data_IF_621369194813
#
_entry.id   IF_621369194813
#
_cell.length_a   1.000
_cell.length_b   1.000
_cell.length_c   1.000
_cell.angle_alpha   90.00
_cell.angle_beta   90.00
_cell.angle_gamma   90.00
#
_symmetry.space_group_name_H-M   'P 1'
#
loop_
_entity.id
_entity.type
_entity.pdbx_description
1 polymer ?
#
# COMPACT_ATOMS: atom_id res chain seq x y z
N UNK A 1 3.35 -41.23 17.38
CA UNK A 1 2.38 -41.08 18.26
C UNK A 1 1.52 -40.30 17.52
N UNK A 2 0.34 -40.59 16.90
CA UNK A 2 -1.03 -40.52 16.50
C UNK A 2 -2.20 -39.26 17.36
N UNK A 3 -2.59 -38.34 16.64
CA UNK A 3 -3.67 -38.08 17.27
C UNK A 3 -3.92 -36.83 16.24
N UNK A 4 -5.53 -37.01 15.86
CA UNK A 4 -6.40 -37.52 15.47
C UNK A 4 -7.11 -35.65 15.91
N UNK A 5 -7.34 -35.25 14.72
CA UNK A 5 -8.60 -33.97 14.69
C UNK A 5 -9.09 -34.21 13.23
N UNK A 6 -9.95 -35.49 13.02
CA UNK A 6 -10.95 -35.23 11.89
C UNK A 6 -11.87 -35.44 12.37
N UNK A 7 -13.53 -34.52 12.22
CA UNK A 7 -14.64 -34.69 12.23
C UNK A 7 -15.13 -33.59 12.47
N UNK A 8 -15.82 -32.98 11.43
CA UNK A 8 -17.15 -32.04 11.61
C UNK A 8 -17.48 -31.59 10.16
N UNK A 9 -18.03 -32.65 9.30
CA UNK A 9 -19.22 -32.09 8.07
C UNK A 9 -19.61 -33.54 8.13
N UNK A 10 -20.92 -33.56 8.57
CA UNK A 10 -22.43 -34.01 7.77
C UNK A 10 -23.06 -33.37 8.05
N UNK A 11 -24.39 -33.30 7.03
CA UNK A 11 -25.62 -33.47 7.22
C UNK A 11 -26.53 -32.17 7.21
N UNK A 12 -27.63 -32.02 6.66
CA UNK A 12 -28.21 -32.48 5.34
C UNK A 12 -29.31 -31.51 5.30
N UNK A 13 -29.60 -31.28 3.94
CA UNK A 13 -31.00 -32.01 3.31
C UNK A 13 -32.00 -32.37 3.20
N UNK A 14 -32.51 -31.55 2.04
CA UNK A 14 -34.07 -31.18 1.02
C UNK A 14 -35.01 -31.82 2.07
N UNK A 15 -36.00 -30.54 1.25
CA UNK A 15 -37.37 -31.17 1.40
C UNK A 15 -38.03 -29.63 1.72
N UNK A 16 -38.82 -29.40 -0.17
CA UNK A 16 -39.55 -28.56 -0.23
C UNK A 16 -41.32 -28.96 0.68
N UNK A 17 -41.97 -28.09 0.37
CA UNK A 17 -43.32 -28.58 0.18
C UNK A 17 -44.03 -26.72 0.00
N UNK A 18 -44.86 -26.93 -1.34
CA UNK A 18 -45.40 -25.60 -1.72
C UNK A 18 -47.09 -25.64 -1.29
N UNK A 19 -47.49 -24.81 -0.44
CA UNK A 19 -48.87 -24.52 -0.08
C UNK A 19 -49.10 -23.01 0.05
N UNK A 20 -50.10 -22.62 -1.13
CA UNK A 20 -50.66 -21.77 -1.55
C UNK A 20 -51.85 -21.10 -0.81
N UNK A 21 -51.71 -19.86 0.30
CA UNK A 21 -52.54 -19.72 0.55
C UNK A 21 -53.37 -18.33 0.47
N UNK A 22 -54.48 -18.28 -0.51
CA UNK A 22 -54.85 -16.82 -0.45
C UNK A 22 -55.82 -16.52 0.95
N UNK A 23 -55.29 -15.09 1.31
CA UNK A 23 -56.52 -14.91 1.95
C UNK A 23 -56.35 -13.15 2.15
N UNK A 24 -57.43 -12.32 1.74
CA UNK A 24 -58.31 -11.39 1.65
C UNK A 24 -57.60 -10.29 2.55
N UNK A 25 -57.87 -9.14 2.05
CA UNK A 25 -57.30 -7.69 2.08
C UNK A 25 -58.06 -7.38 3.43
N UNK A 26 -57.90 -6.52 4.60
CA UNK A 26 -58.68 -5.67 4.78
C UNK A 26 -57.45 -4.45 5.47
N UNK A 27 -58.23 -2.87 5.30
CA UNK A 27 -57.44 -2.20 5.32
C UNK A 27 -57.04 -1.72 7.03
N UNK A 28 -55.52 -1.85 7.75
CA UNK A 28 -55.81 -0.98 9.23
C UNK A 28 -54.98 0.23 8.57
N UNK A 29 -54.96 0.80 9.69
CA UNK A 29 -54.32 3.00 9.45
C UNK A 29 -53.28 2.55 9.96
N UNK A 30 -52.34 3.30 8.73
CA UNK A 30 -51.03 4.02 9.07
C UNK A 30 -50.72 4.84 10.06
N UNK A 31 -49.81 3.87 11.30
CA UNK A 31 -49.05 5.02 11.74
C UNK A 31 -48.17 5.13 11.35
N UNK A 32 -47.54 6.30 11.00
CA UNK A 32 -46.60 7.25 10.53
C UNK A 32 -45.86 6.69 11.83
N UNK A 33 -44.84 5.63 11.80
CA UNK A 33 -43.62 5.69 12.72
C UNK A 33 -42.48 6.17 11.58
N UNK A 34 -42.29 7.26 12.47
CA UNK A 34 -40.60 8.52 12.22
C UNK A 34 -39.50 7.62 12.16
N UNK A 35 -39.43 7.19 10.92
CA UNK A 35 -37.71 6.50 10.80
C UNK A 35 -36.80 7.74 11.24
N UNK A 36 -36.51 7.90 12.96
CA UNK A 36 -35.21 8.17 12.39
C UNK A 36 -33.55 7.85 11.48
N UNK A 37 -33.48 8.32 10.50
CA UNK A 37 -32.39 8.24 10.00
C UNK A 37 -30.98 8.36 10.57
N UNK A 38 -30.35 7.35 11.41
CA UNK A 38 -29.22 7.77 12.24
C UNK A 38 -28.22 8.99 10.93
N UNK A 39 -28.13 9.99 12.63
CA UNK A 39 -27.75 10.71 11.83
C UNK A 39 -26.09 10.40 12.17
N UNK A 40 -25.93 10.48 11.17
CA UNK A 40 -23.99 10.59 10.52
C UNK A 40 -23.75 11.43 11.75
N UNK A 41 -22.24 10.29 12.63
CA UNK A 41 -22.15 10.93 13.73
C UNK A 41 -21.19 12.00 13.03
N UNK A 42 -21.15 13.19 13.52
CA UNK A 42 -20.50 14.41 13.19
C UNK A 42 -19.05 14.28 13.79
N UNK A 43 -18.27 13.78 12.63
CA UNK A 43 -16.42 13.66 13.29
C UNK A 43 -16.26 14.95 14.09
N UNK A 44 -16.91 15.00 15.27
CA UNK A 44 -16.70 16.72 16.03
C UNK A 44 -14.57 16.29 15.85
N UNK A 45 -14.65 18.17 15.33
CA UNK A 45 -13.61 18.53 15.26
C UNK A 45 -12.79 18.42 16.78
N UNK A 46 -12.02 17.49 17.08
CA UNK A 46 -11.31 16.84 17.98
C UNK A 46 -10.36 17.84 18.49
N UNK A 47 -10.45 18.70 19.34
CA UNK A 47 -9.39 19.75 19.60
C UNK A 47 -8.17 19.36 19.61
N UNK A 48 -6.86 20.04 18.96
CA UNK A 48 -5.87 19.08 18.78
C UNK A 48 -5.18 19.23 20.29
N UNK A 49 -4.38 18.26 20.55
CA UNK A 49 -3.85 18.05 22.01
C UNK A 49 -2.91 19.09 22.35
N UNK A 50 -2.73 19.58 23.32
CA UNK A 50 -1.53 20.85 23.65
C UNK A 50 -0.73 20.47 24.89
N UNK A 51 0.27 20.87 25.02
CA UNK A 51 1.34 20.43 25.76
C UNK A 51 2.01 21.72 26.37
N UNK A 52 2.25 21.57 28.05
CA UNK A 52 2.55 22.79 28.82
C UNK A 52 4.09 22.77 28.30
N UNK A 53 5.14 21.91 27.97
CA UNK A 53 6.43 22.56 27.41
C UNK A 53 6.50 21.51 25.47
N UNK A 54 8.05 22.22 24.94
CA UNK A 54 7.68 21.60 23.87
C UNK A 54 8.55 19.69 23.87
N UNK A 55 9.18 19.63 25.49
CA UNK A 55 9.66 18.02 25.48
C UNK A 55 8.24 17.07 25.52
N UNK A 56 7.26 17.84 26.57
CA UNK A 56 6.04 16.54 26.69
C UNK A 56 5.75 16.35 25.83
N UNK A 57 5.52 17.25 24.31
CA UNK A 57 5.07 17.53 23.45
C UNK A 57 5.42 16.45 22.48
N UNK A 58 6.72 16.12 22.53
CA UNK A 58 8.12 15.40 22.10
C UNK A 58 8.02 14.35 22.18
N UNK A 59 7.80 13.59 23.74
CA UNK A 59 7.77 12.41 24.37
C UNK A 59 6.60 12.25 24.77
N UNK A 60 5.38 12.77 24.20
CA UNK A 60 4.01 12.26 23.64
C UNK A 60 4.31 11.31 22.45
N UNK A 61 4.59 12.40 21.43
CA UNK A 61 4.65 11.69 20.07
C UNK A 61 5.73 10.68 20.12
N UNK A 62 6.77 10.46 20.86
CA UNK A 62 7.67 9.19 20.80
C UNK A 62 7.09 8.08 21.21
N UNK A 63 6.08 8.25 22.56
CA UNK A 63 5.46 7.31 22.93
C UNK A 63 4.24 6.94 22.14
N UNK A 64 3.01 7.79 21.81
CA UNK A 64 2.37 7.29 20.59
C UNK A 64 2.77 6.80 19.27
N UNK A 65 4.01 6.80 18.69
CA UNK A 65 4.44 6.10 17.62
C UNK A 65 5.02 4.63 18.01
N UNK A 66 5.23 4.77 19.23
CA UNK A 66 5.94 3.54 19.81
C UNK A 66 4.52 2.22 19.98
N UNK A 67 3.77 2.64 20.19
CA UNK A 67 2.92 1.93 19.96
C UNK A 67 1.80 1.82 19.35
N UNK A 68 2.29 2.71 18.24
CA UNK A 68 1.28 2.70 16.97
C UNK A 68 -0.11 2.93 17.22
N UNK A 69 -0.21 4.13 18.13
CA UNK A 69 -1.39 4.96 18.89
C UNK A 69 -1.98 5.77 17.66
N UNK A 70 -2.98 5.04 16.78
CA UNK A 70 -2.90 6.01 15.73
C UNK A 70 -4.46 7.42 16.26
N UNK A 71 -5.37 6.66 16.97
CA UNK A 71 -5.82 7.76 17.52
C UNK A 71 -5.36 8.75 18.45
N UNK A 72 -4.18 8.60 19.31
CA UNK A 72 -3.42 9.42 19.92
C UNK A 72 -2.54 10.19 19.28
N UNK A 73 -2.09 9.73 17.98
CA UNK A 73 -1.15 10.46 17.11
C UNK A 73 -2.07 11.63 16.05
N UNK A 74 -3.76 11.18 16.09
CA UNK A 74 -4.62 11.84 15.35
C UNK A 74 -5.34 13.37 16.43
N UNK A 75 -4.96 12.87 17.88
CA UNK A 75 -4.86 13.71 18.89
C UNK A 75 -3.95 14.64 18.83
N UNK A 76 -2.50 14.70 18.44
CA UNK A 76 -1.01 15.12 19.06
C UNK A 76 -1.43 16.37 17.75
N UNK A 77 -1.18 15.80 16.28
CA UNK A 77 -1.19 16.19 15.05
C UNK A 77 -2.44 16.87 14.70
N UNK A 78 -3.67 16.73 15.24
CA UNK A 78 -5.00 17.07 14.66
C UNK A 78 -5.53 16.84 12.83
N UNK A 79 -5.94 17.44 12.72
CA UNK A 79 -6.64 16.81 11.52
C UNK A 79 -5.89 16.96 10.50
N UNK A 80 -4.80 18.18 10.35
CA UNK A 80 -4.27 18.56 8.99
C UNK A 80 -2.94 17.09 9.25
N UNK A 81 -2.71 16.23 10.04
CA UNK A 81 -2.10 15.16 10.12
C UNK A 81 -2.30 13.79 9.75
N UNK A 82 -3.55 13.39 9.55
CA UNK A 82 -4.30 12.36 8.53
C UNK A 82 -3.50 11.86 7.79
N UNK A 83 -3.34 12.24 6.78
CA UNK A 83 -2.65 11.58 5.83
C UNK A 83 -1.07 11.71 6.04
N UNK A 84 -0.76 12.14 6.85
CA UNK A 84 0.99 11.35 6.82
C UNK A 84 0.70 10.17 8.35
N UNK A 85 0.10 10.09 9.22
CA UNK A 85 0.17 9.33 9.91
C UNK A 85 -0.94 8.02 9.86
N UNK A 86 -1.51 7.83 8.50
CA UNK A 86 -2.18 7.05 8.51
C UNK A 86 -2.30 7.03 6.03
N UNK A 87 -1.80 5.67 5.88
CA UNK A 87 -2.47 5.63 4.66
C UNK A 87 -3.05 4.32 3.72
N UNK A 88 -2.99 3.84 2.62
CA UNK A 88 -3.61 2.96 2.86
C UNK A 88 -2.69 1.61 2.52
N UNK A 89 -1.49 1.52 3.18
CA UNK A 89 -0.39 0.76 3.51
C UNK A 89 0.19 0.78 5.28
N UNK A 90 -0.69 0.16 6.05
CA UNK A 90 -1.07 0.42 7.93
C UNK A 90 0.27 -0.69 7.58
N UNK A 91 0.81 -1.55 7.35
CA UNK A 91 2.11 -2.05 7.14
C UNK A 91 3.16 -1.40 7.06
N UNK A 92 3.10 -0.91 6.26
CA UNK A 92 4.14 0.20 5.87
C UNK A 92 4.35 1.73 6.73
N UNK A 93 3.16 1.63 7.32
CA UNK A 93 3.37 2.93 8.04
C UNK A 93 3.60 2.44 9.43
N UNK A 94 2.91 1.68 10.12
CA UNK A 94 3.99 0.61 11.06
C UNK A 94 5.23 1.10 11.32
N UNK A 95 5.64 0.25 10.14
CA UNK A 95 7.19 -0.37 9.68
C UNK A 95 8.04 1.29 10.14
N UNK A 96 7.71 2.39 9.13
CA UNK A 96 7.88 4.05 8.92
C UNK A 96 8.02 4.16 10.81
N UNK A 97 6.94 3.85 11.51
CA UNK A 97 6.51 4.38 12.99
C UNK A 97 7.38 4.29 14.02
N UNK A 98 8.13 2.29 13.71
CA UNK A 98 8.80 1.52 14.19
C UNK A 98 10.53 2.34 14.64
N UNK A 99 10.60 2.57 13.04
CA UNK A 99 12.09 2.81 12.85
C UNK A 99 11.96 4.44 13.51
N UNK A 100 11.34 5.44 13.36
CA UNK A 100 11.13 6.47 13.65
C UNK A 100 11.48 6.56 15.65
N UNK A 101 10.79 5.70 15.98
CA UNK A 101 10.59 5.10 17.70
C UNK A 101 12.04 4.74 18.19
N UNK A 102 13.02 3.99 17.20
CA UNK A 102 14.08 3.66 17.37
C UNK A 102 14.88 4.67 17.55
N UNK A 103 15.25 5.29 16.65
CA UNK A 103 16.39 6.17 16.15
C UNK A 103 15.53 7.50 17.32
N UNK A 104 14.59 7.36 17.65
CA UNK A 104 14.10 8.41 19.06
C UNK A 104 15.01 8.09 20.11
N UNK A 105 14.72 6.49 20.59
CA UNK A 105 15.43 5.94 21.10
C UNK A 105 17.10 5.95 21.76
N UNK A 106 17.56 6.21 20.52
CA UNK A 106 18.66 5.99 20.62
C UNK A 106 18.85 7.63 20.35
N UNK A 107 18.81 8.75 20.29
CA UNK A 107 18.67 10.00 20.82
C UNK A 107 17.08 10.88 20.64
N UNK A 108 17.11 12.07 21.21
CA UNK A 108 15.78 12.59 21.11
C UNK A 108 16.21 13.97 21.74
N UNK A 109 15.92 15.08 20.96
CA UNK A 109 16.74 16.42 21.49
C UNK A 109 16.00 17.50 20.81
N UNK A 110 14.86 18.68 21.66
CA UNK A 110 14.16 19.49 21.60
C UNK A 110 15.25 20.70 21.35
N UNK A 111 14.90 21.13 20.72
CA UNK A 111 15.72 22.69 20.25
C UNK A 111 15.10 23.88 20.13
N UNK A 112 15.20 24.83 20.34
CA UNK A 112 14.41 26.10 20.63
C UNK A 112 15.14 26.79 19.16
N UNK A 113 14.07 27.42 18.35
CA UNK A 113 14.53 27.84 17.40
C UNK A 113 15.13 29.33 17.67
N UNK A 114 16.67 29.82 17.75
CA UNK A 114 17.13 30.57 17.97
C UNK A 114 16.43 32.34 17.39
N UNK A 115 16.21 32.12 16.53
CA UNK A 115 15.31 33.21 15.64
C UNK A 115 14.09 33.29 16.39
N UNK A 116 13.35 32.43 16.89
CA UNK A 116 11.50 32.54 17.24
C UNK A 116 11.60 31.43 18.67
N UNK A 117 11.72 31.70 19.83
CA UNK A 117 11.78 30.92 21.01
C UNK A 117 10.28 30.49 21.22
N UNK A 118 9.10 30.76 20.30
CA UNK A 118 7.91 30.67 20.25
C UNK A 118 7.98 29.00 19.18
N UNK A 119 9.20 28.80 19.04
CA UNK A 119 9.18 27.57 18.25
C UNK A 119 10.40 26.70 18.48
N UNK A 120 10.10 24.89 18.66
CA UNK A 120 11.07 24.20 18.76
C UNK A 120 11.06 23.04 17.80
N UNK A 121 12.15 22.24 17.66
CA UNK A 121 11.90 21.07 16.16
C UNK A 121 12.54 19.71 17.36
N UNK A 122 12.05 18.70 17.09
CA UNK A 122 12.73 17.31 17.94
C UNK A 122 13.59 17.17 16.71
N UNK A 123 14.49 16.38 17.08
CA UNK A 123 15.71 16.05 16.44
C UNK A 123 15.53 14.58 17.19
N UNK A 124 16.07 13.56 16.62
CA UNK A 124 15.96 12.60 16.85
C UNK A 124 17.13 11.53 15.59
N UNK A 125 17.69 10.07 16.72
CA UNK A 125 18.72 9.34 15.63
C UNK A 125 20.32 10.18 16.34
N UNK A 126 21.20 9.57 16.08
CA UNK A 126 22.59 10.32 16.31
C UNK A 126 22.88 11.20 15.10
N UNK A 127 22.71 11.28 14.33
CA UNK A 127 22.85 12.24 12.83
C UNK A 127 22.12 13.92 13.47
N UNK A 128 20.96 13.53 14.68
CA UNK A 128 20.17 15.02 14.37
C UNK A 128 19.30 15.80 13.55
N UNK A 129 18.53 14.05 13.03
CA UNK A 129 17.42 14.12 11.97
C UNK A 129 16.14 14.83 12.19
N UNK A 130 16.22 16.66 11.76
CA UNK A 130 15.17 17.04 12.25
C UNK A 130 13.44 16.54 12.12
N UNK A 131 12.60 16.51 12.56
CA UNK A 131 11.33 16.17 12.16
C UNK A 131 10.43 17.22 11.78
N UNK A 132 10.01 17.76 10.63
CA UNK A 132 9.55 18.29 9.71
C UNK A 132 8.27 19.08 10.50
N UNK A 133 7.74 18.53 11.12
CA UNK A 133 6.63 19.15 12.29
C UNK A 133 7.35 20.04 13.44
N UNK A 134 7.35 20.76 12.94
CA UNK A 134 7.68 22.12 14.22
C UNK A 134 6.72 21.75 15.52
N UNK A 135 7.36 22.14 16.77
CA UNK A 135 6.57 22.52 17.79
C UNK A 135 6.36 23.99 18.09
N UNK A 136 5.39 24.16 18.10
CA UNK A 136 4.87 25.95 18.40
C UNK A 136 4.51 26.51 19.75
N UNK A 137 4.60 27.25 19.95
CA UNK A 137 3.77 27.70 21.01
C UNK A 137 2.63 28.88 20.77
N UNK A 138 1.54 28.96 21.41
CA UNK A 138 -0.05 29.30 20.87
C UNK A 138 -0.56 29.49 21.83
N UNK A 139 -0.49 30.97 22.93
CA UNK A 139 -1.39 30.74 23.51
C UNK A 139 -0.91 30.39 25.08
N UNK A 140 0.50 30.23 25.36
CA UNK A 140 1.05 29.77 26.11
C UNK A 140 0.94 28.18 26.50
N UNK A 141 0.25 27.48 25.40
CA UNK A 141 0.78 25.93 25.38
C UNK A 141 1.32 25.89 23.54
N UNK A 142 1.83 24.57 24.04
CA UNK A 142 2.56 23.97 22.54
C UNK A 142 1.90 23.09 22.14
N UNK A 143 1.82 23.38 20.45
CA UNK A 143 0.75 22.39 19.28
C UNK A 143 2.33 21.75 18.24
N UNK A 144 1.70 20.85 18.03
CA UNK A 144 2.49 20.40 16.71
C UNK A 144 1.93 21.09 15.34
N UNK A 145 3.18 21.79 14.35
CA UNK A 145 1.98 22.55 13.37
C UNK A 145 2.28 21.84 12.09
N UNK A 146 1.13 20.83 12.07
CA UNK A 146 0.76 19.82 11.82
C UNK A 146 1.23 20.41 10.02
N UNK A 147 0.56 21.38 9.42
CA UNK A 147 0.00 21.67 8.19
C UNK A 147 1.65 22.47 7.91
N UNK A 148 2.51 22.65 8.35
CA UNK A 148 3.78 22.77 8.03
C UNK A 148 4.93 22.28 7.63
N UNK A 149 4.73 20.87 8.15
CA UNK A 149 5.34 19.57 8.04
C UNK A 149 4.90 18.45 7.22
N UNK A 150 3.69 18.66 6.75
CA UNK A 150 2.80 17.76 5.87
C UNK A 150 3.22 17.81 4.90
N UNK A 151 3.62 18.88 3.97
CA UNK A 151 4.25 18.39 2.36
C UNK A 151 5.44 17.93 2.42
N UNK A 152 6.24 18.16 3.58
CA UNK A 152 7.31 17.43 3.67
C UNK A 152 7.49 15.63 4.09
N UNK A 153 6.80 15.72 4.57
CA UNK A 153 6.46 14.22 5.15
C UNK A 153 5.72 13.03 3.98
N UNK A 154 5.01 13.93 3.24
CA UNK A 154 4.31 13.25 2.19
C UNK A 154 5.15 13.11 1.07
N UNK A 155 6.03 14.22 0.79
CA UNK A 155 7.23 14.53 -0.62
C UNK A 155 8.68 12.97 -0.09
N UNK A 156 8.96 13.09 0.79
CA UNK A 156 9.75 11.95 1.45
C UNK A 156 9.03 10.14 1.64
N UNK A 157 7.65 10.43 1.52
CA UNK A 157 7.10 8.90 1.94
C UNK A 157 6.60 8.90 0.17
N UNK A 158 6.01 9.87 -1.20
CA UNK A 158 5.68 9.51 -2.23
C UNK A 158 7.59 8.79 -2.74
N UNK A 159 8.60 9.79 -2.43
CA UNK A 159 9.72 9.59 -2.98
C UNK A 159 10.16 8.46 -2.91
N UNK A 160 9.91 7.49 -1.51
CA UNK A 160 10.51 6.41 -1.23
C UNK A 160 9.46 5.00 -1.82
N UNK A 161 8.40 5.32 -1.77
CA UNK A 161 7.34 4.47 -2.63
C UNK A 161 7.49 4.43 -3.88
N UNK A 162 7.80 5.50 -4.79
CA UNK A 162 8.20 5.26 -6.14
C UNK A 162 9.63 5.04 -6.38
N UNK A 163 10.46 5.37 -5.60
CA UNK A 163 11.46 4.71 -5.67
C UNK A 163 11.64 2.48 -5.82
N UNK A 164 10.89 2.44 -4.58
CA UNK A 164 10.52 1.00 -4.04
C UNK A 164 9.59 0.62 -5.49
N UNK A 165 8.70 1.07 -6.07
CA UNK A 165 7.84 0.54 -7.31
C UNK A 165 8.78 0.78 -8.11
N UNK A 166 9.67 1.29 -8.72
CA UNK A 166 10.64 1.21 -9.94
C UNK A 166 11.52 0.21 -9.75
N UNK A 167 11.74 -0.21 -8.78
CA UNK A 167 12.60 -1.70 -8.16
C UNK A 167 11.72 -3.07 -8.61
N UNK A 168 10.53 -2.77 -7.90
CA UNK A 168 9.93 -3.87 -8.34
C UNK A 168 9.79 -4.13 -9.20
N UNK A 169 9.36 -2.73 -10.51
CA UNK A 169 9.16 -3.32 -11.86
C UNK A 169 10.44 -3.97 -12.68
N UNK A 170 11.45 -3.57 -11.78
CA UNK A 170 12.84 -4.42 -12.51
C UNK A 170 12.66 -5.80 -12.14
N UNK A 171 12.62 -6.13 -11.10
CA UNK A 171 12.79 -7.31 -10.16
C UNK A 171 11.43 -8.04 -11.00
N UNK A 172 10.69 -7.14 -11.52
CA UNK A 172 9.06 -8.30 -12.26
C UNK A 172 9.78 -9.08 -13.42
N UNK A 173 10.43 -8.21 -14.39
CA UNK A 173 11.24 -8.13 -15.45
C UNK A 173 12.07 -9.60 -15.18
N UNK A 174 13.18 -9.68 -14.04
CA UNK A 174 13.81 -10.60 -13.72
C UNK A 174 12.69 -11.90 -13.56
N UNK A 175 12.07 -11.64 -12.87
CA UNK A 175 11.15 -12.96 -12.26
C UNK A 175 10.66 -13.57 -13.45
N UNK A 176 9.89 -12.64 -14.32
CA UNK A 176 9.53 -13.02 -15.54
C UNK A 176 10.47 -14.08 -16.77
N UNK A 177 11.57 -13.51 -16.51
CA UNK A 177 12.49 -13.96 -17.35
C UNK A 177 13.18 -15.31 -16.64
N UNK A 178 12.96 -15.77 -15.32
CA UNK A 178 13.79 -16.87 -14.89
C UNK A 178 12.18 -17.87 -14.87
N UNK A 179 11.01 -17.52 -14.84
CA UNK A 179 9.95 -18.04 -14.55
C UNK A 179 9.80 -19.06 -16.01
N UNK A 180 9.98 -18.07 -17.15
CA UNK A 180 9.88 -18.48 -18.64
C UNK A 180 11.26 -19.37 -18.94
N UNK A 181 11.84 -20.02 -18.22
CA UNK A 181 12.76 -20.79 -18.59
C UNK A 181 12.61 -21.91 -18.37
N UNK A 182 12.03 -22.14 -17.79
CA UNK A 182 11.37 -23.71 -17.17
C UNK A 182 9.81 -23.96 -17.54
N UNK A 183 8.77 -25.28 -17.71
CA UNK A 183 7.93 -25.31 -17.97
C UNK A 183 7.16 -25.79 -16.45
N UNK A 184 5.89 -24.86 -15.97
CA UNK A 184 5.44 -24.66 -15.36
C UNK A 184 4.11 -25.46 -14.56
N UNK A 185 3.23 -26.06 -16.15
CA UNK A 185 2.34 -26.96 -16.31
C UNK A 185 2.24 -27.77 -17.48
N UNK A 186 0.84 -28.11 -17.47
CA UNK A 186 0.75 -29.19 -18.36
C UNK A 186 0.91 -28.90 -19.60
N UNK A 187 0.98 -27.44 -20.20
CA UNK A 187 1.41 -27.42 -21.54
C UNK A 187 1.92 -27.61 -22.17
N UNK A 188 3.54 -28.12 -21.29
CA UNK A 188 4.64 -28.67 -21.85
C UNK A 188 5.23 -27.44 -22.57
N UNK A 189 4.96 -26.26 -22.20
CA UNK A 189 5.45 -25.10 -23.32
C UNK A 189 5.91 -23.92 -22.22
N UNK A 190 7.47 -23.31 -22.20
CA UNK A 190 7.91 -22.42 -21.34
C UNK A 190 7.25 -21.21 -21.82
N UNK A 191 6.45 -20.55 -20.82
CA UNK A 191 5.48 -19.55 -20.98
C UNK A 191 6.06 -18.49 -19.47
N UNK A 192 5.57 -17.08 -19.63
CA UNK A 192 5.67 -16.31 -18.61
C UNK A 192 4.46 -15.74 -18.09
N UNK A 193 4.59 -16.02 -16.37
CA UNK A 193 2.92 -15.97 -15.78
C UNK A 193 2.30 -15.32 -16.06
N UNK A 194 0.89 -15.57 -15.93
CA UNK A 194 -0.15 -14.24 -15.90
C UNK A 194 -0.03 -13.54 -14.46
N UNK A 195 0.54 -13.97 -13.59
CA UNK A 195 -0.22 -13.60 -12.11
C UNK A 195 0.91 -13.33 -11.07
N UNK A 196 1.11 -12.81 -10.30
CA UNK A 196 2.58 -12.38 -9.05
C UNK A 196 2.20 -13.55 -8.42
N UNK A 197 1.32 -14.17 -7.80
CA UNK A 197 0.74 -15.14 -6.98
C UNK A 197 0.42 -15.64 -7.35
N UNK A 198 0.29 -17.41 -7.63
CA UNK A 198 -0.54 -18.52 -8.03
C UNK A 198 -1.79 -18.58 -7.52
N UNK A 199 -2.29 -19.17 -8.69
CA UNK A 199 -3.91 -19.92 -7.97
C UNK A 199 -3.05 -20.79 -7.46
N UNK A 200 -4.30 -21.16 -6.13
CA UNK A 200 -3.59 -22.18 -5.34
C UNK A 200 -3.59 -23.59 -5.89
N UNK A 201 -2.44 -24.49 -5.49
CA UNK A 201 -2.50 -25.27 -6.12
C UNK A 201 -1.73 -25.59 -7.43
N UNK A 202 -1.40 -24.43 -7.90
CA UNK A 202 -0.82 -24.06 -9.79
C UNK A 202 0.32 -23.61 -9.39
N UNK A 203 0.93 -23.66 -10.51
CA UNK A 203 2.34 -22.70 -10.92
C UNK A 203 2.46 -21.49 -11.82
N UNK A 204 1.11 -20.99 -12.24
CA UNK A 204 0.64 -19.92 -13.09
C UNK A 204 0.50 -18.38 -12.40
N UNK A 205 1.30 -18.53 -11.38
CA UNK A 205 2.96 -16.95 -10.86
C UNK A 205 3.54 -17.39 -10.37
N UNK A 206 4.43 -16.00 -10.45
CA UNK A 206 6.12 -15.81 -9.65
C UNK A 206 6.15 -16.55 -8.29
N UNK A 207 4.84 -16.88 -7.57
CA UNK A 207 5.25 -17.36 -6.18
C UNK A 207 4.44 -17.92 -6.61
N UNK A 208 4.44 -19.41 -5.34
CA UNK A 208 3.45 -20.15 -4.85
C UNK A 208 4.12 -21.08 -4.05
N UNK A 209 2.79 -21.73 -3.14
CA UNK A 209 3.54 -22.54 -2.37
C UNK A 209 3.64 -23.84 -2.71
N UNK A 210 4.38 -24.76 -2.28
CA UNK A 210 4.78 -26.20 -2.64
C UNK A 210 4.07 -26.88 -0.99
N UNK A 211 3.63 -28.08 -1.94
CA UNK A 211 2.75 -29.23 -1.20
C UNK A 211 3.27 -29.23 0.45
N UNK A 212 4.53 -28.77 0.73
CA UNK A 212 5.70 -29.29 1.75
C UNK A 212 4.93 -27.48 2.49
N UNK A 213 4.25 -26.88 2.22
CA UNK A 213 4.64 -24.99 2.54
C UNK A 213 5.52 -24.39 2.27
N UNK A 214 6.65 -25.04 1.97
CA UNK A 214 7.58 -24.09 1.39
C UNK A 214 7.22 -22.96 0.31
N UNK A 215 7.82 -21.84 0.37
CA UNK A 215 8.16 -20.92 -0.53
C UNK A 215 8.74 -21.39 -2.07
N UNK A 216 8.21 -20.92 -3.21
CA UNK A 216 8.86 -21.16 -4.49
C UNK A 216 8.47 -20.60 -5.42
N UNK A 217 9.25 -20.62 -6.17
CA UNK A 217 9.07 -19.41 -7.66
C UNK A 217 9.95 -18.21 -7.77
N UNK A 218 10.20 -17.59 -8.72
CA UNK A 218 11.52 -16.46 -8.64
C UNK A 218 11.26 -15.30 -7.49
N UNK A 219 10.28 -14.89 -7.49
CA UNK A 219 9.62 -13.86 -5.88
C UNK A 219 9.38 -14.04 -4.71
N UNK A 220 9.93 -15.76 -4.13
CA UNK A 220 10.04 -16.43 -3.29
C UNK A 220 10.22 -15.84 -1.87
N UNK A 221 11.41 -15.19 -2.01
CA UNK A 221 12.44 -14.51 -0.76
C UNK A 221 11.78 -13.11 -1.08
N UNK A 222 11.50 -12.15 -1.90
CA UNK A 222 10.83 -11.19 -1.73
C UNK A 222 9.41 -11.50 -1.14
N UNK A 223 8.61 -12.46 -1.00
CA UNK A 223 7.49 -12.60 -0.84
C UNK A 223 7.16 -13.20 0.19
N UNK A 224 8.36 -13.69 1.27
CA UNK A 224 8.90 -14.08 2.30
C UNK A 224 8.50 -13.02 3.53
N UNK A 225 9.81 -11.96 2.62
CA UNK A 225 10.32 -10.87 3.39
C UNK A 225 8.97 -9.92 3.94
N UNK A 226 7.97 -9.50 2.88
CA UNK A 226 6.82 -8.71 2.68
C UNK A 226 5.90 -9.65 4.05
N UNK A 227 5.98 -10.87 3.90
CA UNK A 227 4.95 -11.56 5.06
C UNK A 227 5.75 -11.16 6.17
N UNK A 228 6.92 -11.13 6.25
CA UNK A 228 7.70 -10.86 7.60
C UNK A 228 7.59 -9.63 8.38
N UNK A 229 7.27 -8.73 7.16
CA UNK A 229 7.25 -7.28 7.30
C UNK A 229 5.53 -7.45 7.65
N UNK A 230 4.77 -8.17 7.48
CA UNK A 230 3.15 -8.36 7.86
C UNK A 230 2.19 -8.64 6.82
N UNK A 231 2.57 -8.21 5.37
CA UNK A 231 1.68 -8.03 4.45
C UNK A 231 1.20 -9.49 4.09
N UNK A 232 -0.37 -9.68 4.08
CA UNK A 232 -0.79 -10.31 3.26
C UNK A 232 -1.36 -10.63 2.09
N UNK A 233 -1.10 -12.05 1.24
CA UNK A 233 -1.43 -11.73 -0.27
C UNK A 233 -2.84 -12.48 -0.67
N UNK A 234 -3.60 -13.10 0.65
CA UNK A 234 -5.32 -13.28 0.07
C UNK A 234 -5.97 -12.29 -0.04
N UNK A 235 -5.78 -11.20 0.01
CA UNK A 235 -6.73 -10.05 -0.95
C UNK A 235 -5.75 -8.93 -1.53
N UNK A 236 -6.07 -8.12 -2.49
CA UNK A 236 -5.38 -6.99 -3.01
C UNK A 236 -5.49 -6.18 -1.89
N UNK A 237 -3.84 -6.02 -1.60
CA UNK A 237 -3.37 -5.11 -0.89
C UNK A 237 -2.12 -4.10 -0.99
N UNK A 238 -1.67 -3.14 -0.62
CA UNK A 238 -1.36 -2.23 -1.36
C UNK A 238 0.47 -2.75 -0.59
N UNK A 239 1.33 -2.67 -0.93
CA UNK A 239 2.56 -3.15 -1.19
C UNK A 239 3.79 -2.36 -1.60
N UNK A 240 4.58 -1.24 -0.20
CA UNK A 240 5.16 -0.34 -0.31
C UNK A 240 3.89 1.15 -1.50
N UNK A 241 2.78 1.36 -0.95
CA UNK A 241 2.25 1.76 -1.13
C UNK A 241 1.80 1.83 -2.46
N UNK A 242 1.68 1.13 -3.03
CA UNK A 242 1.25 0.92 -4.42
C UNK A 242 0.57 -0.63 -4.64
N UNK A 243 -0.62 -0.43 -5.89
CA UNK A 243 -0.76 -1.76 -6.18
C UNK A 243 0.32 -2.07 -7.56
N UNK A 244 -0.21 -3.98 -8.28
CA UNK A 244 0.45 -3.93 -8.95
C UNK A 244 -0.32 -5.19 -9.50
N UNK A 245 -0.34 -5.03 -11.22
CA UNK A 245 -1.14 -5.30 -11.82
C UNK A 245 -0.24 -6.03 -13.16
N UNK A 246 -0.07 -7.14 -13.60
CA UNK A 246 0.13 -7.87 -14.68
C UNK A 246 -1.08 -7.90 -16.26
N UNK A 247 -0.52 -7.09 -17.10
CA UNK A 247 -0.99 -6.86 -18.42
C UNK A 247 -0.77 -7.60 -19.25
N UNK A 248 -2.07 -8.01 -19.88
CA UNK A 248 -1.83 -9.11 -20.89
C UNK A 248 -1.82 -8.62 -22.13
N UNK A 249 -0.77 -7.93 -22.46
CA UNK A 249 -0.85 -7.33 -24.03
C UNK A 249 -0.46 -5.97 -24.21
N UNK A 250 0.05 -5.45 -25.51
CA UNK A 250 0.50 -4.23 -25.50
C UNK A 250 -0.25 -3.79 -27.19
N UNK A 251 0.46 -1.77 -26.64
CA UNK A 251 -0.66 -1.21 -27.75
C UNK A 251 0.08 -0.89 -29.04
N UNK A 252 -0.08 -0.10 -30.00
CA UNK A 252 0.16 0.30 -31.11
C UNK A 252 2.25 1.39 -30.86
N UNK A 253 2.07 1.95 -29.85
CA UNK A 253 3.21 2.48 -29.35
C UNK A 253 4.64 1.69 -28.56
N UNK A 254 3.87 0.46 -28.18
CA UNK A 254 4.67 -0.17 -27.51
C UNK A 254 5.92 -0.80 -29.02
N UNK A 255 6.61 -1.42 -28.31
CA UNK A 255 7.87 -2.06 -29.31
C UNK A 255 7.53 -3.10 -30.12
N UNK A 256 7.29 -3.50 -31.53
CA UNK A 256 6.84 -4.31 -32.03
C UNK A 256 5.06 -3.95 -32.31
N UNK A 257 4.71 -2.64 -31.74
CA UNK A 257 3.02 -2.71 -32.07
C UNK A 257 2.13 -3.36 -30.91
N UNK A 258 1.60 -3.17 -31.62
CA UNK A 258 -0.10 -4.08 -31.09
C UNK A 258 -0.12 -5.56 -30.55
N UNK A 259 0.04 -6.04 -30.01
CA UNK A 259 0.43 -7.90 -29.22
C UNK A 259 -0.38 -7.91 -28.47
N UNK A 260 -0.90 -9.08 -28.11
CA UNK A 260 -1.67 -9.61 -27.63
C UNK A 260 -0.39 -11.02 -26.76
N UNK A 261 -0.30 -10.91 -25.62
CA UNK A 261 0.80 -11.84 -24.66
C UNK A 261 0.22 -13.31 -24.32
N UNK A 262 -0.91 -13.26 -24.20
CA UNK A 262 -1.93 -14.51 -24.05
C UNK A 262 -2.38 -14.87 -25.44
N UNK A 263 -1.79 -16.28 -25.84
CA UNK A 263 -2.52 -16.67 -26.89
C UNK A 263 -2.76 -18.10 -26.90
N UNK A 264 -4.24 -18.57 -26.79
CA UNK A 264 -4.70 -19.79 -27.09
C UNK A 264 -4.49 -20.28 -24.97
N UNK A 265 -4.42 -18.96 -24.16
CA UNK A 265 -4.68 -19.47 -22.46
C UNK A 265 -2.99 -19.12 -22.06
N UNK A 266 -1.98 -19.59 -23.27
CA UNK A 266 -0.99 -19.37 -22.95
C UNK A 266 0.41 -17.94 -22.75
N UNK A 267 0.78 -17.29 -22.00
CA UNK A 267 1.41 -16.24 -22.03
C UNK A 267 2.94 -16.38 -22.48
N UNK A 268 2.87 -16.20 -24.04
CA UNK A 268 4.04 -16.37 -24.85
C UNK A 268 4.60 -15.12 -25.69
N UNK A 269 3.72 -14.36 -25.84
CA UNK A 269 4.13 -12.88 -26.57
C UNK A 269 4.68 -11.60 -25.89
N UNK A 270 4.76 -11.87 -24.55
CA UNK A 270 5.40 -11.00 -24.11
C UNK A 270 4.77 -11.09 -22.37
N UNK A 271 5.16 -9.66 -21.87
CA UNK A 271 4.51 -9.44 -20.48
C UNK A 271 5.05 -8.30 -19.99
N UNK A 272 3.90 -7.99 -19.28
CA UNK A 272 4.14 -6.30 -18.93
C UNK A 272 3.21 -6.47 -17.14
N UNK A 273 3.48 -5.20 -16.53
CA UNK A 273 3.40 -5.08 -14.97
C UNK A 273 2.95 -3.26 -15.22
N UNK A 274 1.56 -3.05 -14.56
CA UNK A 274 1.40 -1.56 -14.35
C UNK A 274 1.40 -1.43 -12.17
N UNK A 275 2.27 -0.13 -12.16
CA UNK A 275 2.74 -0.29 -10.20
C UNK A 275 1.65 1.40 -10.44
N UNK A 276 0.87 1.37 -9.54
CA UNK A 276 -0.25 2.73 -9.48
C UNK A 276 -0.45 3.10 -8.02
N UNK A 277 -0.29 3.87 -7.55
CA UNK A 277 -0.31 4.46 -6.16
C UNK A 277 -1.58 3.81 -5.54
N UNK A 278 -1.74 3.50 -4.53
CA UNK A 278 -2.74 3.24 -3.36
C UNK A 278 -3.70 4.39 -3.21
N UNK A 279 -2.86 5.41 -2.74
CA UNK A 279 -3.31 7.11 -2.30
C UNK A 279 -3.05 7.83 -3.20
N UNK A 280 -3.39 8.96 -4.43
CA UNK A 280 -2.86 9.74 -4.83
C UNK A 280 -2.22 11.13 -4.22
N UNK A 281 -1.04 11.27 -3.87
CA UNK A 281 -0.76 12.51 -3.33
C UNK A 281 -0.16 11.88 -1.91
N UNK A 282 -0.58 10.78 -1.42
CA UNK A 282 -0.69 10.31 -0.09
C UNK A 282 0.72 9.06 -0.44
N UNK A 283 0.17 8.08 -1.25
CA UNK A 283 1.27 7.14 -1.02
C UNK A 283 2.25 7.34 -2.35
N UNK A 284 2.04 7.86 -3.53
CA UNK A 284 2.50 8.00 -4.50
C UNK A 284 1.88 9.15 -5.62
N UNK A 285 2.34 9.65 -6.51
CA UNK A 285 2.09 10.47 -7.54
C UNK A 285 2.19 9.98 -9.01
N UNK A 286 3.50 9.33 -9.16
CA UNK A 286 3.42 8.18 -10.47
C UNK A 286 2.32 6.95 -10.63
N UNK A 287 2.46 6.98 -12.04
CA UNK A 287 2.12 5.47 -12.15
C UNK A 287 3.29 4.87 -13.02
N UNK A 288 3.76 3.68 -12.84
CA UNK A 288 4.78 3.09 -13.51
C UNK A 288 4.49 1.80 -14.48
N UNK A 289 5.04 1.68 -15.61
CA UNK A 289 4.64 0.71 -16.33
C UNK A 289 6.38 0.09 -16.88
N UNK A 290 5.90 -0.95 -17.21
CA UNK A 290 7.34 -2.05 -17.63
C UNK A 290 7.08 -2.75 -18.45
N UNK A 291 7.36 -3.17 -19.56
CA UNK A 291 7.63 -4.31 -20.38
C UNK A 291 8.79 -5.24 -20.25
N UNK A 292 8.46 -5.96 -21.54
CA UNK A 292 9.65 -7.13 -21.36
C UNK A 292 10.92 -6.61 -21.77
N UNK A 293 10.98 -5.27 -22.04
CA UNK A 293 12.53 -4.70 -22.71
C UNK A 293 13.03 -4.07 -21.05
N UNK A 294 12.38 -4.22 -19.93
CA UNK A 294 12.68 -3.48 -18.72
C UNK A 294 12.81 -2.31 -18.62
N UNK A 295 12.60 -1.07 -19.26
CA UNK A 295 12.25 -0.15 -19.40
C UNK A 295 11.18 0.65 -18.84
N UNK A 296 11.41 1.05 -17.51
CA UNK A 296 10.02 1.53 -16.69
C UNK A 296 10.79 3.08 -17.39
N UNK A 297 8.78 2.96 -17.28
CA UNK A 297 8.30 4.01 -18.01
C UNK A 297 7.17 4.90 -16.51
N UNK A 298 6.78 6.23 -16.59
CA UNK A 298 6.20 6.92 -15.46
C UNK A 298 5.46 7.82 -15.91
N UNK A 299 4.20 8.42 -15.50
CA UNK A 299 3.57 9.47 -16.11
C UNK A 299 2.23 9.43 -14.59
N UNK A 300 1.70 10.58 -14.37
CA UNK A 300 1.21 11.33 -13.60
C UNK A 300 -0.36 10.69 -14.10
N UNK A 301 -1.11 9.97 -13.69
CA UNK A 301 -2.42 9.96 -14.24
C UNK A 301 -3.09 10.83 -12.98
N UNK A 302 -3.32 11.29 -12.30
CA UNK A 302 -3.93 11.97 -11.64
C UNK A 302 -4.48 11.33 -10.65
N UNK A 303 -5.86 11.74 -9.91
CA UNK A 303 -6.50 11.72 -8.88
C UNK A 303 -7.36 10.64 -8.83
N UNK A 304 -7.82 9.96 -10.38
CA UNK A 304 -8.38 8.75 -10.97
C UNK A 304 -7.44 8.09 -10.91
N UNK A 305 -6.41 7.30 -10.94
CA UNK A 305 -4.89 6.92 -11.58
C UNK A 305 -5.21 4.94 -11.08
N UNK A 306 -6.17 4.90 -9.78
CA UNK A 306 -6.36 3.63 -9.61
C UNK A 306 -7.50 2.91 -10.65
N UNK A 307 -8.55 3.59 -10.74
CA UNK A 307 -9.63 3.42 -12.22
C UNK A 307 -8.80 2.77 -13.33
N UNK A 308 -8.24 4.44 -13.30
CA UNK A 308 -7.39 4.27 -14.98
C UNK A 308 -6.52 2.53 -14.68
N UNK A 309 -5.56 1.83 -13.81
CA UNK A 309 -4.89 1.10 -14.29
C UNK A 309 -5.48 -0.42 -13.93
N UNK A 310 -6.91 0.03 -13.33
CA UNK A 310 -7.70 -1.55 -13.38
C UNK A 310 -8.35 -1.90 -14.05
N UNK A 311 -8.64 -0.68 -15.37
CA UNK A 311 -9.11 -0.79 -16.98
C UNK A 311 -7.49 -1.26 -17.86
N UNK A 312 -6.80 -0.90 -17.64
CA UNK A 312 -5.55 -1.17 -18.14
C UNK A 312 -5.39 -2.52 -18.69
N UNK A 313 -5.41 -2.72 -19.81
CA UNK A 313 -5.47 -4.15 -20.33
C UNK A 313 -4.03 -4.54 -21.18
N UNK A 314 -3.38 -2.88 -21.75
CA UNK A 314 -2.24 -3.31 -22.54
C UNK A 314 -1.33 -2.31 -22.22
N UNK A 315 0.22 -2.36 -22.03
CA UNK A 315 1.22 -1.67 -22.12
C UNK A 315 1.00 -0.64 -23.28
N UNK A 316 1.25 0.19 -23.14
CA UNK A 316 1.35 1.46 -24.20
C UNK A 316 2.12 2.95 -23.98
N UNK A 317 3.13 2.61 -23.69
CA UNK A 317 4.17 3.83 -23.44
C UNK A 317 4.19 4.95 -24.68
N UNK A 318 3.07 5.11 -24.76
CA UNK A 318 3.07 6.61 -26.02
C UNK A 318 3.91 8.20 -25.30
N UNK A 319 3.85 9.11 -26.25
CA UNK A 319 4.66 10.03 -25.87
C UNK A 319 4.60 10.68 -24.78
N UNK A 320 3.06 10.13 -23.71
CA UNK A 320 2.56 11.34 -22.75
C UNK A 320 3.47 10.57 -21.40
N UNK A 321 4.62 8.98 -21.69
CA UNK A 321 4.96 8.23 -21.22
C UNK A 321 6.13 8.82 -20.70
N UNK A 322 7.17 8.87 -19.77
CA UNK A 322 8.29 9.56 -19.48
C UNK A 322 9.41 7.99 -18.89
N UNK A 323 10.52 8.24 -19.35
CA UNK A 323 11.34 6.82 -18.80
C UNK A 323 11.57 7.75 -17.54
N UNK A 324 12.02 6.46 -16.94
CA UNK A 324 12.52 7.09 -15.59
C UNK A 324 13.71 7.14 -15.52
N UNK A 325 13.72 8.31 -14.98
CA UNK A 325 15.30 8.64 -14.97
C UNK A 325 16.55 7.89 -13.74
N UNK A 326 17.14 6.86 -14.29
CA UNK A 326 17.78 5.40 -13.94
C UNK A 326 19.28 6.25 -12.88
N UNK A 327 19.53 7.24 -12.72
CA UNK A 327 20.64 7.52 -12.28
C UNK A 327 20.11 8.03 -11.06
N UNK A 328 19.63 7.70 -9.50
CA UNK A 328 19.76 8.33 -8.71
C UNK A 328 20.91 7.85 -8.04
N UNK A 329 21.97 8.94 -7.33
CA UNK A 329 23.31 8.40 -6.60
C UNK A 329 22.97 7.37 -5.24
N UNK A 330 23.93 6.55 -5.83
CA UNK A 330 23.63 5.22 -5.12
C UNK A 330 23.63 5.42 -3.08
N UNK A 331 24.28 6.77 -2.93
CA UNK A 331 24.64 7.45 -1.54
C UNK A 331 22.94 8.21 -1.32
N UNK A 332 22.03 7.44 -2.12
CA UNK A 332 20.47 8.47 -1.62
C UNK A 332 19.67 7.04 -1.17
N UNK A 333 20.19 6.15 -1.43
CA UNK A 333 19.91 4.63 -0.92
C UNK A 333 20.35 3.83 0.23
N UNK A 334 21.60 4.25 0.40
CA UNK A 334 22.76 4.13 1.82
C UNK A 334 21.81 4.85 3.06
N UNK A 335 20.91 5.79 2.98
CA UNK A 335 20.33 6.91 3.74
C UNK A 335 18.69 6.39 3.85
N UNK A 336 18.20 5.51 3.24
CA UNK A 336 16.95 5.14 3.56
C UNK A 336 16.59 3.67 4.66
N UNK A 337 17.43 3.25 4.76
CA UNK A 337 17.49 2.28 5.82
C UNK A 337 17.82 2.49 6.96
#
# INVERSE_FOLDING_TARGET
MKSKLSDFIAGLGLCGILTTFLFCALPAPAHSQSQSTPKAAAISSQAQKSFSTPQDAAAALIQAVENYDVPALLEIFGPDGKDFISSADPVRDKSVGAAFAAKAHEKNLVTIDPKNPARAILLVGNNDWPLPVPIVKKRGKWYFESKEGRDEILFRRIGSNELDAIQICRGFVEAQQEYASEVHDESGINQYAQRIISTPGKHDGLYWQNQDGTPGGPISEGIARAIEEGYTFSKPSAYHGYYFKVLKGQGPSAPLGQLDYVIEGVMIGGFALVAVPAEYRVTGVKTFIVGYDGIVYQKDLGPDSINIAKNMERYNPDKTWHRTDDQWPAEVLANAD
#
